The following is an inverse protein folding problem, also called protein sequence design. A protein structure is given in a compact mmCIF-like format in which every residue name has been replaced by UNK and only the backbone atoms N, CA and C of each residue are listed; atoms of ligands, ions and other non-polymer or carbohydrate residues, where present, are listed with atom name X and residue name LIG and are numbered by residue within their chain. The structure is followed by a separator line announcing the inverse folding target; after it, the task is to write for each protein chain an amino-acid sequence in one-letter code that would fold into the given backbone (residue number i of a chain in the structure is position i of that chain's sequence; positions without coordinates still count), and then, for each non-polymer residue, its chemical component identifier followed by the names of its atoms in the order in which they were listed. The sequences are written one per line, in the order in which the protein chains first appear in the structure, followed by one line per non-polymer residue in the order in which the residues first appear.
data_IF_312019488045
#
_entry.id   IF_312019488045
#
_cell.length_a   1.000
_cell.length_b   1.000
_cell.length_c   1.000
_cell.angle_alpha   90.00
_cell.angle_beta   90.00
_cell.angle_gamma   90.00
#
_symmetry.space_group_name_H-M   'P 1'
#
loop_
_entity.id
_entity.type
_entity.pdbx_description
1 polymer ?
#
# COMPACT_ATOMS: atom_id res chain seq x y z
N UNK A 1 -2.89 19.83 4.18
CA UNK A 1 -2.68 18.91 3.11
C UNK A 1 -4.37 18.59 2.98
N UNK A 2 -5.03 18.37 1.74
CA UNK A 2 -6.12 17.76 1.39
C UNK A 2 -5.81 16.78 1.54
N UNK A 3 -7.34 15.90 2.78
CA UNK A 3 -7.48 14.33 2.94
C UNK A 3 -8.47 13.80 1.42
N UNK A 4 -7.43 12.96 0.89
CA UNK A 4 -8.32 12.27 -0.11
C UNK A 4 -9.23 11.40 0.29
N UNK A 5 -10.64 11.55 -0.23
CA UNK A 5 -12.03 10.87 0.12
C UNK A 5 -12.28 10.06 -0.51
N UNK A 6 -11.72 8.51 0.14
CA UNK A 6 -12.03 7.46 -0.56
C UNK A 6 -13.36 7.12 -0.75
N UNK A 7 -14.04 7.47 -0.40
CA UNK A 7 -16.15 7.35 -0.07
C UNK A 7 -16.62 8.51 -0.88
N UNK A 8 -15.94 9.19 -1.79
CA UNK A 8 -16.36 9.56 -2.75
C UNK A 8 -16.69 9.41 -4.47
N UNK A 9 -14.96 9.38 -4.95
CA UNK A 9 -15.06 8.55 -6.24
C UNK A 9 -14.84 6.86 -6.37
N UNK A 10 -12.98 7.49 -5.52
CA UNK A 10 -12.35 6.30 -5.26
C UNK A 10 -12.70 4.84 -5.48
N UNK A 11 -13.39 4.79 -4.21
CA UNK A 11 -14.28 3.51 -4.06
C UNK A 11 -15.00 2.60 -5.10
N UNK A 12 -15.51 3.64 -6.50
CA UNK A 12 -15.98 3.00 -7.47
C UNK A 12 -14.87 2.37 -8.15
N UNK A 13 -13.92 2.88 -8.38
CA UNK A 13 -12.94 2.46 -9.42
C UNK A 13 -11.76 1.52 -8.69
N UNK A 14 -11.38 1.40 -7.70
CA UNK A 14 -10.67 1.02 -7.14
C UNK A 14 -10.00 -0.19 -7.04
N UNK A 15 -10.94 -0.95 -6.76
CA UNK A 15 -10.78 -2.52 -7.37
C UNK A 15 -10.65 -3.04 -8.73
N UNK A 16 -11.41 -2.26 -9.15
CA UNK A 16 -10.44 -2.25 -10.93
C UNK A 16 -9.36 -1.91 -11.35
N UNK A 17 -9.10 -0.68 -10.95
CA UNK A 17 -7.78 0.25 -11.05
C UNK A 17 -6.74 -0.18 -10.65
N UNK A 18 -6.43 -0.89 -9.03
CA UNK A 18 -5.47 -1.02 -8.49
C UNK A 18 -5.64 -1.91 -8.17
N UNK A 19 -5.99 -3.56 -8.87
CA UNK A 19 -6.09 -5.12 -8.60
C UNK A 19 -4.84 -5.49 -9.35
N UNK A 20 -4.25 -6.16 -7.97
CA UNK A 20 -3.03 -6.72 -8.41
C UNK A 20 -3.37 -8.08 -9.25
N UNK A 21 -2.42 -8.63 -10.61
CA UNK A 21 -2.52 -9.57 -10.59
C UNK A 21 -2.06 -10.65 -10.31
N UNK A 22 -2.38 -12.02 -9.97
CA UNK A 22 -1.56 -13.16 -9.69
C UNK A 22 0.39 -12.90 -9.39
N UNK A 23 0.43 -12.74 -10.44
CA UNK A 23 2.41 -12.57 -10.23
C UNK A 23 2.72 -11.68 -9.68
N UNK A 24 1.60 -10.26 -9.62
CA UNK A 24 2.31 -9.61 -8.23
C UNK A 24 2.09 -9.94 -7.03
N UNK A 25 0.99 -10.28 -6.90
CA UNK A 25 0.37 -11.03 -5.63
C UNK A 25 1.44 -11.93 -5.13
N UNK A 26 1.84 -12.82 -6.17
CA UNK A 26 3.57 -13.94 -5.78
C UNK A 26 4.65 -13.27 -4.92
N UNK A 27 4.75 -12.02 -5.89
CA UNK A 27 5.90 -11.24 -5.58
C UNK A 27 5.88 -10.85 -4.46
N UNK A 28 5.13 -10.14 -3.56
CA UNK A 28 4.96 -9.16 -3.22
C UNK A 28 4.47 -10.32 -1.59
N UNK A 29 3.90 -11.76 -2.03
CA UNK A 29 4.38 -12.69 -0.48
C UNK A 29 5.17 -13.49 -0.30
N UNK A 30 6.21 -13.67 -1.48
CA UNK A 30 7.09 -13.82 -1.70
C UNK A 30 8.28 -12.73 -0.89
N UNK A 31 8.29 -11.59 -1.19
CA UNK A 31 9.40 -10.41 -0.58
C UNK A 31 8.84 -10.46 1.27
N UNK A 32 7.53 -10.47 1.71
CA UNK A 32 7.29 -9.93 2.72
C UNK A 32 7.69 -11.77 3.42
N UNK A 33 7.95 -13.01 2.69
CA UNK A 33 7.95 -13.86 3.70
C UNK A 33 9.17 -14.15 3.79
N UNK A 34 10.15 -13.65 2.87
CA UNK A 34 11.83 -13.52 3.52
C UNK A 34 12.53 -12.88 4.79
N UNK A 35 11.59 -11.66 5.55
CA UNK A 35 11.29 -11.85 6.61
C UNK A 35 10.49 -12.23 7.97
N UNK A 36 10.02 -13.41 7.95
CA UNK A 36 8.90 -14.25 8.43
C UNK A 36 9.91 -15.50 8.52
N UNK A 37 9.52 -15.84 10.39
CA UNK A 37 9.57 -17.28 10.56
C UNK A 37 9.31 -18.32 9.28
N UNK A 38 9.63 -19.49 9.50
CA UNK A 38 9.30 -20.45 8.47
C UNK A 38 7.92 -21.08 9.10
N UNK A 39 7.88 -21.06 10.15
CA UNK A 39 6.86 -21.59 11.20
C UNK A 39 5.16 -20.92 10.55
N UNK A 40 3.92 -22.23 10.82
CA UNK A 40 2.71 -21.41 10.12
C UNK A 40 2.16 -22.14 11.42
N UNK A 41 0.74 -21.19 11.49
CA UNK A 41 -0.09 -20.56 10.65
C UNK A 41 0.66 -19.00 11.20
N UNK A 42 1.08 -17.75 10.58
CA UNK A 42 0.99 -16.29 11.39
C UNK A 42 -0.32 -15.75 11.33
N UNK A 43 -0.37 -15.10 12.26
CA UNK A 43 -1.77 -13.97 12.45
C UNK A 43 -1.12 -12.49 11.87
N UNK A 44 -1.33 -11.95 10.67
CA UNK A 44 -2.02 -10.64 10.57
C UNK A 44 -2.73 -9.82 11.23
N UNK A 45 -2.52 -8.30 10.81
CA UNK A 45 -3.01 -6.97 10.80
C UNK A 45 -2.79 -6.78 8.99
N UNK A 46 -3.69 -6.37 8.59
CA UNK A 46 -3.91 -5.90 6.76
C UNK A 46 -4.46 -4.39 7.59
N UNK A 47 -3.76 -3.47 8.04
CA UNK A 47 -4.12 -1.65 8.14
C UNK A 47 -4.31 -1.08 6.93
N UNK A 48 -5.63 -0.23 6.77
CA UNK A 48 -5.67 -0.20 5.65
C UNK A 48 -5.89 -1.08 4.83
N UNK A 49 -6.74 -2.19 4.86
CA UNK A 49 -6.66 -3.30 4.15
C UNK A 49 -7.72 -3.31 2.37
N UNK A 50 -8.40 -1.64 2.58
CA UNK A 50 -9.30 -0.71 1.18
C UNK A 50 -10.02 -2.29 1.50
N UNK A 51 -10.10 -2.84 -0.12
CA UNK A 51 -11.26 -3.50 -0.68
C UNK A 51 -10.39 -5.02 -0.29
N UNK A 52 -9.78 -4.98 0.15
CA UNK A 52 -9.02 -6.39 0.44
C UNK A 52 -8.23 -6.90 -0.56
N UNK A 53 -7.55 -6.12 -1.17
CA UNK A 53 -7.24 -6.79 -2.54
C UNK A 53 -5.49 -7.79 -1.95
N UNK A 54 -4.85 -7.84 -0.95
CA UNK A 54 -3.92 -8.37 -0.20
C UNK A 54 -4.25 -9.36 0.81
N UNK A 55 -5.40 -8.63 1.53
CA UNK A 55 -5.88 -9.48 2.68
C UNK A 55 -6.26 -10.93 2.31
N UNK A 56 -6.57 -11.75 1.26
CA UNK A 56 -6.81 -13.36 1.27
C UNK A 56 -5.61 -14.23 0.76
N UNK A 57 -4.41 -13.17 -0.21
CA UNK A 57 -3.20 -13.64 -0.07
C UNK A 57 -2.46 -13.84 1.02
N UNK A 58 -2.47 -12.56 1.72
CA UNK A 58 -2.07 -13.09 3.41
C UNK A 58 -2.07 -14.48 4.08
N UNK A 59 -3.66 -14.40 3.89
CA UNK A 59 -4.20 -15.70 4.79
C UNK A 59 -3.52 -16.80 3.30
N UNK A 60 -3.91 -16.73 2.64
CA UNK A 60 -3.27 -18.21 1.83
C UNK A 60 -1.95 -18.31 1.98
N UNK A 61 -1.10 -17.68 1.93
CA UNK A 61 0.95 -17.81 2.01
C UNK A 61 0.68 -18.32 3.52
N UNK A 62 0.54 -17.56 4.32
CA UNK A 62 1.00 -17.76 5.84
C UNK A 62 -0.09 -18.33 6.60
N UNK A 63 -1.55 -18.88 6.36
CA UNK A 63 -2.22 -18.97 6.86
C UNK A 63 -3.10 -19.24 7.70
N UNK A 64 -3.08 -17.54 8.34
CA UNK A 64 -4.12 -16.90 9.11
C UNK A 64 -4.24 -17.35 10.37
N UNK A 65 -4.65 -16.10 11.46
CA UNK A 65 -6.29 -15.35 10.98
C UNK A 65 -5.40 -14.23 10.33
N UNK A 66 -5.78 -13.48 9.16
CA UNK A 66 -5.95 -12.08 8.42
C UNK A 66 -6.95 -10.81 9.36
N UNK A 67 -6.67 -10.14 9.65
CA UNK A 67 -7.43 -8.89 10.32
C UNK A 67 -7.22 -7.39 9.63
N UNK A 68 -8.44 -7.97 8.24
CA UNK A 68 -8.33 -6.57 7.66
C UNK A 68 -9.01 -4.99 8.52
N UNK A 69 -7.94 -4.29 8.50
CA UNK A 69 -8.75 -2.81 9.35
C UNK A 69 -8.52 -1.75 8.08
N UNK A 70 -9.73 -1.09 8.18
CA UNK A 70 -10.54 -0.15 7.35
C UNK A 70 -11.60 0.53 8.02
N UNK A 71 -10.94 2.10 7.44
CA UNK A 71 -12.06 3.15 7.90
C UNK A 71 -13.33 3.47 7.10
N UNK A 72 -13.21 3.53 5.95
CA UNK A 72 -14.46 3.44 5.20
C UNK A 72 -15.28 1.94 4.86
N UNK A 73 -16.59 2.31 4.78
CA UNK A 73 -17.08 1.18 4.81
C UNK A 73 -18.10 1.39 3.53
N UNK A 74 -17.46 1.75 2.35
CA UNK A 74 -17.56 1.31 1.21
C UNK A 74 -16.13 1.21 0.92
N UNK A 75 -14.94 1.08 1.16
CA UNK A 75 -14.30 0.35 0.67
C UNK A 75 -14.17 -0.99 0.85
N UNK A 76 -14.80 -1.54 2.13
CA UNK A 76 -14.14 -2.89 2.86
C UNK A 76 -15.92 -3.62 2.58
N UNK A 77 -17.16 -2.70 2.11
CA UNK A 77 -18.19 -3.29 1.86
C UNK A 77 -17.38 -4.80 0.29
N UNK A 78 -16.71 -3.76 -0.37
CA UNK A 78 -15.98 -4.72 -1.66
C UNK A 78 -15.10 -5.73 -1.55
N UNK A 79 -15.04 -5.85 -0.19
CA UNK A 79 -13.84 -7.13 0.44
C UNK A 79 -13.72 -8.44 -0.09
N UNK A 80 -13.74 -9.63 -0.30
CA UNK A 80 -13.83 -10.55 -0.87
C UNK A 80 -13.94 -11.00 0.38
N UNK A 81 -15.10 -12.30 0.86
CA UNK A 81 -15.39 -13.29 1.34
C UNK A 81 -13.78 -13.96 1.69
N UNK A 82 -12.98 -14.10 3.21
CA UNK A 82 -12.17 -15.61 2.91
C UNK A 82 -12.46 -16.40 4.16
N UNK A 83 -12.71 -17.63 4.66
CA UNK A 83 -12.92 -18.48 5.44
C UNK A 83 -11.60 -17.96 6.95
N UNK A 84 -10.15 -17.65 6.43
CA UNK A 84 -9.33 -16.96 7.74
C UNK A 84 -9.50 -15.70 7.78
N UNK A 85 -10.23 -14.75 6.42
CA UNK A 85 -10.37 -13.18 7.20
C UNK A 85 -11.41 -12.54 8.05
N UNK A 86 -10.85 -11.66 8.42
CA UNK A 86 -11.75 -11.24 9.03
C UNK A 86 -12.11 -9.36 9.11
N UNK A 87 -12.84 -8.60 8.36
CA UNK A 87 -12.75 -7.13 7.96
C UNK A 87 -13.15 -6.85 8.94
N UNK A 88 -12.80 -5.57 10.20
CA UNK A 88 -13.03 -4.94 10.82
C UNK A 88 -13.22 -3.08 10.57
N UNK A 89 -13.57 -2.30 10.98
CA UNK A 89 -14.26 -0.52 10.80
C UNK A 89 -13.03 -0.62 12.10
N UNK A 90 -11.76 0.64 11.33
CA UNK A 90 -11.03 0.93 12.31
C UNK A 90 -10.24 2.19 11.73
N UNK A 91 -9.47 2.66 12.38
CA UNK A 91 -8.36 3.73 11.60
C UNK A 91 -6.87 3.48 12.50
N UNK A 92 -5.89 3.80 11.70
CA UNK A 92 -4.22 3.38 12.18
C UNK A 92 -4.54 3.73 13.58
N UNK A 93 -5.03 4.71 14.11
CA UNK A 93 -4.98 5.48 15.43
C UNK A 93 -5.61 4.46 16.55
N UNK A 94 -6.64 3.70 16.30
CA UNK A 94 -7.77 2.73 16.98
C UNK A 94 -7.97 1.72 16.28
N UNK A 95 -6.94 0.99 16.23
CA UNK A 95 -6.95 -0.53 15.69
C UNK A 95 -7.73 -1.92 16.66
N UNK A 96 -8.97 -1.84 16.50
CA UNK A 96 -9.97 -2.86 16.96
C UNK A 96 -9.29 -4.22 17.11
N UNK A 97 -7.91 -4.59 17.89
CA UNK A 97 -7.76 -6.11 17.76
C UNK A 97 -7.14 -5.39 19.56
N UNK A 98 -6.86 -7.09 20.32
CA UNK A 98 -6.20 -6.83 21.55
C UNK A 98 -4.44 -6.33 21.44
N UNK A 99 -4.29 -6.51 22.55
CA UNK A 99 -2.56 -6.54 22.77
C UNK A 99 -2.07 -7.64 22.31
N UNK A 100 -0.82 -7.58 21.30
CA UNK A 100 0.01 -8.76 21.00
C UNK A 100 -0.92 -9.48 19.97
N UNK A 101 -2.17 -9.19 19.28
CA UNK A 101 -2.89 -10.01 18.66
C UNK A 101 -1.92 -10.74 17.45
N UNK A 102 -1.19 -10.11 17.03
CA UNK A 102 -0.35 -10.36 15.67
C UNK A 102 0.72 -10.67 15.25
N UNK A 103 1.62 -11.31 14.83
CA UNK A 103 2.48 -11.99 14.65
C UNK A 103 3.35 -11.15 13.71
N UNK A 104 2.52 -10.57 12.69
CA UNK A 104 3.44 -9.63 11.41
C UNK A 104 1.96 -8.64 11.36
N UNK A 105 2.42 -7.44 11.35
CA UNK A 105 1.40 -6.49 10.57
C UNK A 105 1.86 -5.77 9.19
N UNK A 106 0.82 -5.76 8.40
CA UNK A 106 1.51 -4.99 6.62
C UNK A 106 0.23 -3.32 6.55
N UNK A 107 1.05 -2.36 6.26
CA UNK A 107 0.62 -1.37 5.72
C UNK A 107 1.07 -0.81 4.24
N UNK A 108 0.34 -1.61 3.31
CA UNK A 108 0.08 -0.75 1.84
C UNK A 108 -0.10 -0.17 1.50
N UNK A 109 0.39 1.09 0.76
CA UNK A 109 -0.06 2.46 0.62
C UNK A 109 -0.87 3.08 1.91
N UNK A 110 -0.40 3.14 2.96
CA UNK A 110 -1.28 3.59 4.25
C UNK A 110 -1.09 4.77 4.51
N UNK A 111 0.19 4.58 4.96
CA UNK A 111 1.32 5.45 5.82
C UNK A 111 0.93 7.29 5.79
N UNK A 112 0.97 7.33 4.03
CA UNK A 112 0.97 9.29 3.99
C UNK A 112 -0.57 9.20 4.38
N UNK A 113 -1.25 8.14 4.51
CA UNK A 113 -2.83 8.91 4.78
C UNK A 113 -3.13 8.91 6.07
N UNK A 114 -1.54 8.56 7.30
CA UNK A 114 -2.41 8.54 8.67
C UNK A 114 -2.08 9.98 8.84
N UNK A 115 -3.24 10.60 9.63
CA UNK A 115 -3.17 11.42 10.54
C UNK A 115 -2.20 12.17 11.34
N UNK A 116 -2.78 11.00 12.77
CA UNK A 116 -1.48 11.38 13.95
C UNK A 116 -0.60 9.83 13.93
N UNK A 117 0.61 9.95 13.40
CA UNK A 117 1.83 8.83 13.09
C UNK A 117 1.84 8.62 13.92
N UNK A 118 1.81 9.49 15.20
CA UNK A 118 2.40 8.95 16.91
C UNK A 118 1.67 7.86 17.56
N UNK A 119 0.21 7.93 17.38
CA UNK A 119 -0.64 7.43 17.70
C UNK A 119 -1.08 5.88 17.21
N UNK A 120 -0.81 6.43 15.88
CA UNK A 120 -0.35 5.05 14.90
C UNK A 120 0.41 3.84 15.21
N UNK A 121 1.29 4.75 15.38
CA UNK A 121 2.90 3.67 15.91
C UNK A 121 2.72 3.48 17.31
N UNK A 122 2.22 3.51 18.02
CA UNK A 122 1.75 2.75 19.57
C UNK A 122 0.85 1.90 19.46
N UNK A 123 -0.23 2.09 18.57
CA UNK A 123 -1.31 1.16 18.56
C UNK A 123 -0.59 0.13 17.53
N UNK A 124 0.14 -0.07 16.50
CA UNK A 124 0.79 -1.00 15.80
C UNK A 124 1.44 -1.74 16.87
N UNK A 125 2.39 -0.69 17.71
CA UNK A 125 3.49 -1.32 18.74
C UNK A 125 2.30 -2.67 19.71
N UNK A 126 1.50 -2.10 19.77
CA UNK A 126 0.04 -2.50 21.16
C UNK A 126 -0.37 -3.82 20.61
N UNK A 127 -0.58 -3.98 19.35
CA UNK A 127 -0.91 -4.79 18.81
C UNK A 127 -0.45 -5.64 17.73
N UNK A 128 0.84 -5.77 17.62
CA UNK A 128 2.18 -6.87 16.95
C UNK A 128 2.48 -7.02 18.73
N UNK A 129 2.91 -8.69 18.69
CA UNK A 129 3.62 -8.91 19.79
C UNK A 129 5.10 -8.99 19.72
N UNK A 130 5.59 -9.03 21.00
CA UNK A 130 7.27 -8.80 20.61
C UNK A 130 8.20 -10.11 19.95
N UNK A 131 8.67 -9.31 19.34
CA UNK A 131 9.32 -10.19 18.23
C UNK A 131 8.92 -10.23 16.75
N UNK A 132 7.65 -9.88 16.74
CA UNK A 132 6.81 -9.55 15.66
C UNK A 132 6.90 -8.49 14.46
N UNK A 133 6.99 -8.28 13.29
CA UNK A 133 7.08 -7.91 12.40
C UNK A 133 6.13 -7.01 11.81
N UNK A 134 6.54 -5.37 11.50
CA UNK A 134 6.03 -4.48 10.71
C UNK A 134 6.55 -4.14 9.15
N UNK A 135 5.49 -4.40 8.52
CA UNK A 135 5.89 -4.20 7.11
C UNK A 135 5.38 -2.75 6.43
N UNK A 136 6.41 -2.01 5.69
CA UNK A 136 5.45 -0.38 5.72
C UNK A 136 5.79 -0.73 4.26
N UNK A 137 4.89 -0.66 3.27
CA UNK A 137 5.21 -0.29 1.76
C UNK A 137 4.98 1.20 1.67
N UNK A 138 5.18 2.24 0.88
CA UNK A 138 4.35 3.78 1.08
C UNK A 138 6.03 4.21 0.16
N UNK A 139 5.32 4.89 -0.62
CA UNK A 139 5.94 6.12 -1.54
C UNK A 139 6.74 6.38 -0.70
N UNK A 140 8.09 7.21 -1.68
CA UNK A 140 9.05 8.08 -0.52
C UNK A 140 8.98 9.38 -1.53
N UNK A 141 8.74 10.54 -0.64
CA UNK A 141 8.81 11.85 -1.60
C UNK A 141 10.31 11.87 -2.31
N UNK A 142 11.38 11.15 -1.72
CA UNK A 142 12.51 10.93 -1.79
C UNK A 142 13.01 10.15 -3.33
N UNK A 143 12.31 9.22 -3.14
CA UNK A 143 11.84 7.93 -3.62
C UNK A 143 10.79 7.35 -4.72
N UNK A 144 10.10 8.39 -5.21
CA UNK A 144 9.18 7.85 -6.22
C UNK A 144 9.46 6.88 -7.27
N UNK A 145 8.45 6.04 -6.90
CA UNK A 145 8.29 4.94 -8.76
C UNK A 145 8.51 5.70 -9.57
N UNK A 146 9.28 5.11 -10.79
CA UNK A 146 9.54 5.47 -12.30
C UNK A 146 8.82 4.72 -13.02
N UNK A 147 7.51 5.44 -12.38
CA UNK A 147 6.73 5.23 -14.06
C UNK A 147 6.39 5.82 -15.31
N UNK A 148 6.32 5.22 -16.29
CA UNK A 148 5.95 5.79 -17.89
C UNK A 148 5.35 7.08 -17.94
N UNK A 149 4.57 6.94 -17.14
CA UNK A 149 3.48 8.56 -17.36
C UNK A 149 3.84 9.42 -16.47
N UNK A 150 4.62 9.30 -15.82
CA UNK A 150 5.23 10.21 -15.10
C UNK A 150 6.74 11.23 -15.30
N UNK A 151 7.57 10.21 -16.56
CA UNK A 151 8.10 10.49 -17.06
C UNK A 151 7.74 11.61 -18.42
N UNK A 152 6.01 11.02 -18.93
CA UNK A 152 5.87 11.77 -19.72
C UNK A 152 5.26 12.79 -19.81
N UNK A 153 4.60 13.16 -18.44
CA UNK A 153 3.66 14.11 -17.28
C UNK A 153 4.30 14.68 -16.19
N UNK A 154 5.32 14.85 -15.86
CA UNK A 154 6.48 15.42 -14.60
C UNK A 154 5.51 16.28 -13.96
N UNK A 155 4.86 16.69 -13.84
CA UNK A 155 3.35 17.49 -13.31
C UNK A 155 2.65 16.68 -12.53
N UNK A 156 2.57 15.77 -12.94
CA UNK A 156 1.86 14.66 -12.42
C UNK A 156 2.85 13.95 -10.89
N UNK A 157 3.82 13.84 -11.45
CA UNK A 157 4.75 13.30 -10.66
C UNK A 157 5.54 14.31 -9.46
N UNK A 158 5.09 15.69 -9.83
CA UNK A 158 5.23 16.42 -8.58
C UNK A 158 4.16 16.59 -7.87
N UNK A 159 2.75 16.48 -8.20
CA UNK A 159 1.66 16.57 -7.35
C UNK A 159 0.97 15.77 -6.51
N UNK A 160 1.67 14.17 -7.04
CA UNK A 160 1.58 12.94 -6.28
C UNK A 160 2.93 13.32 -4.77
N UNK A 161 3.95 13.32 -5.60
CA UNK A 161 5.05 13.09 -4.75
C UNK A 161 5.02 14.28 -3.73
N UNK A 162 4.02 15.41 -3.83
CA UNK A 162 3.79 16.43 -2.43
C UNK A 162 2.75 15.84 -1.46
N UNK A 163 2.46 14.82 -1.42
CA UNK A 163 1.64 13.52 -0.51
C UNK A 163 2.42 12.77 0.36
N UNK A 164 3.60 12.46 -0.33
CA UNK A 164 4.33 11.83 0.60
C UNK A 164 5.24 12.16 1.79
N UNK A 165 5.53 11.24 2.96
CA UNK A 165 6.81 11.21 3.59
C UNK A 165 7.91 11.04 2.65
N UNK A 166 9.57 11.66 3.37
CA UNK A 166 10.47 11.29 3.43
C UNK A 166 10.53 9.79 3.67
N UNK A 167 12.10 9.10 2.61
CA UNK A 167 12.33 7.90 3.91
C UNK A 167 12.76 7.82 4.96
N UNK A 168 13.06 9.10 5.38
CA UNK A 168 13.99 9.47 6.74
C UNK A 168 12.69 9.66 7.38
N UNK A 169 11.77 10.25 7.61
CA UNK A 169 10.61 10.32 8.14
C UNK A 169 10.09 9.15 8.44
N UNK A 170 9.41 8.42 7.38
CA UNK A 170 8.81 7.51 7.72
C UNK A 170 9.86 6.14 8.36
N UNK A 171 11.10 6.37 8.51
CA UNK A 171 11.80 5.43 9.18
C UNK A 171 11.72 6.03 10.62
N UNK A 172 12.15 7.25 10.88
CA UNK A 172 11.72 7.98 12.12
C UNK A 172 11.01 7.79 12.83
N UNK A 173 9.63 7.97 12.13
CA UNK A 173 8.48 7.72 12.48
C UNK A 173 8.25 6.49 13.81
N UNK A 174 8.78 5.48 13.03
CA UNK A 174 8.61 3.97 13.32
C UNK A 174 9.95 3.72 14.68
N UNK A 175 11.19 4.24 14.19
CA UNK A 175 12.37 4.04 14.94
C UNK A 175 11.97 4.86 16.32
N UNK A 176 11.30 6.00 16.62
CA UNK A 176 11.12 7.11 17.88
C UNK A 176 10.30 6.23 18.48
N UNK A 177 9.27 5.72 18.03
CA UNK A 177 8.35 4.34 18.58
C UNK A 177 9.12 3.05 19.05
N UNK A 178 9.96 2.56 18.74
CA UNK A 178 10.57 1.79 19.62
C UNK A 178 10.96 0.91 18.55
N UNK A 179 10.57 0.84 17.80
CA UNK A 179 10.77 -0.27 16.30
C UNK A 179 11.92 -0.37 15.82
N UNK A 180 12.63 -1.33 15.61
CA UNK A 180 14.02 -1.53 15.21
C UNK A 180 13.80 -1.41 13.65
N UNK A 181 14.64 -0.93 12.86
CA UNK A 181 14.79 -0.80 11.21
C UNK A 181 15.41 -2.46 10.76
N UNK A 182 14.96 -3.44 10.19
CA UNK A 182 15.62 -4.51 10.06
C UNK A 182 16.27 -4.85 8.40
N UNK A 183 15.25 -4.23 7.99
CA UNK A 183 15.47 -4.01 6.02
C UNK A 183 14.73 -2.96 5.31
N UNK A 184 15.26 -2.53 4.14
CA UNK A 184 15.08 -1.61 3.02
C UNK A 184 15.27 -2.50 1.91
N UNK A 185 14.17 -3.25 1.50
CA UNK A 185 13.67 -3.32 -0.09
C UNK A 185 13.14 -3.16 -1.26
N UNK A 186 13.60 -3.43 -2.12
CA UNK A 186 13.35 -3.01 -3.69
C UNK A 186 12.55 -3.79 -3.81
N UNK A 187 11.07 -3.95 -3.96
CA UNK A 187 10.10 -4.84 -4.96
C UNK A 187 9.83 -4.60 -6.32
N UNK A 188 10.24 -5.08 -6.99
CA UNK A 188 10.25 -5.07 -8.68
C UNK A 188 8.82 -5.76 -8.97
N UNK A 189 7.51 -5.61 -9.15
CA UNK A 189 6.65 -6.40 -9.89
C UNK A 189 6.26 -6.43 -11.24
N UNK A 190 5.27 -7.12 -11.63
CA UNK A 190 4.27 -6.74 -12.95
C UNK A 190 3.09 -5.80 -13.16
N UNK A 191 3.07 -4.24 -13.32
CA UNK A 191 1.95 -3.59 -13.09
C UNK A 191 1.06 -4.07 -14.21
N UNK A 192 1.12 -4.31 -15.32
CA UNK A 192 0.59 -4.54 -16.49
C UNK A 192 1.19 -5.33 -17.61
N UNK A 193 0.90 -6.64 -18.41
CA UNK A 193 1.19 -6.99 -19.07
C UNK A 193 1.10 -6.35 -20.77
N UNK A 194 1.26 -5.11 -20.53
CA UNK A 194 1.44 -4.50 -21.41
C UNK A 194 1.24 -3.08 -21.21
N UNK A 195 1.49 -1.86 -21.97
CA UNK A 195 1.42 -0.27 -22.32
C UNK A 195 -0.13 -0.14 -22.03
N UNK A 196 -0.44 -0.93 -23.00
CA UNK A 196 -2.23 -0.42 -23.52
C UNK A 196 -2.96 -1.14 -22.03
N UNK A 197 -2.31 -2.06 -21.78
CA UNK A 197 -3.27 -2.36 -20.35
C UNK A 197 -3.10 -1.70 -19.42
N UNK A 198 -2.14 -1.06 -18.72
CA UNK A 198 -1.45 -0.20 -18.36
C UNK A 198 -2.41 1.06 -18.59
N UNK A 199 -2.29 1.50 -19.59
CA UNK A 199 -2.70 2.69 -20.10
C UNK A 199 -4.24 3.25 -19.79
N UNK A 200 -5.01 2.26 -19.93
CA UNK A 200 -6.64 1.71 -19.74
C UNK A 200 -6.99 1.47 -18.29
N UNK A 201 -5.86 1.01 -17.33
CA UNK A 201 -5.64 1.09 -15.85
C UNK A 201 -5.80 2.35 -15.55
N UNK A 202 -4.69 3.39 -16.22
CA UNK A 202 -4.51 4.55 -15.36
C UNK A 202 -5.72 5.69 -15.82
N UNK A 203 -6.25 5.45 -16.75
CA UNK A 203 -7.53 6.37 -17.49
C UNK A 203 -8.68 6.05 -16.51
N UNK A 204 -9.02 5.03 -15.73
CA UNK A 204 -9.83 4.66 -14.62
C UNK A 204 -9.43 5.76 -13.50
N UNK A 205 -8.57 6.63 -13.78
CA UNK A 205 -7.66 7.84 -12.39
C UNK A 205 -7.96 7.10 -11.45
N UNK A 206 -7.62 5.52 -10.68
CA UNK A 206 -7.95 4.92 -9.59
C UNK A 206 -6.53 5.57 -8.45
N UNK A 207 -5.95 6.09 -8.91
CA UNK A 207 -4.78 7.33 -8.30
C UNK A 207 -5.20 8.39 -7.15
N UNK A 208 -4.67 8.34 -6.20
CA UNK A 208 -5.27 9.61 -5.24
C UNK A 208 -4.56 10.96 -5.95
N UNK A 209 -3.59 11.00 -6.76
CA UNK A 209 -2.71 12.34 -7.64
C UNK A 209 -4.00 12.87 -8.20
N UNK A 210 -5.24 11.80 -8.57
CA UNK A 210 -6.04 12.43 -9.57
C UNK A 210 -7.50 13.80 -8.88
N UNK A 211 -7.13 13.23 -7.29
CA UNK A 211 -7.88 13.81 -6.14
C UNK A 211 -7.37 15.11 -6.30
N UNK A 212 -6.21 15.67 -6.32
CA UNK A 212 -5.66 16.75 -6.02
C UNK A 212 -5.28 17.94 -7.31
N UNK A 213 -5.91 17.34 -8.60
CA UNK A 213 -5.38 18.35 -9.84
C UNK A 213 -7.15 18.66 -10.20
N UNK A 214 -6.85 19.77 -11.02
CA UNK A 214 -7.82 20.16 -11.60
C UNK A 214 -8.27 19.25 -13.02
N UNK A 215 -9.40 19.30 -13.63
CA UNK A 215 -10.25 18.52 -14.62
C UNK A 215 -8.95 19.08 -16.04
N UNK A 216 -8.80 20.26 -16.03
CA UNK A 216 -7.99 20.80 -17.15
C UNK A 216 -6.66 20.06 -16.99
N UNK A 217 -5.42 20.28 -15.78
CA UNK A 217 -4.62 19.53 -15.60
C UNK A 217 -4.44 18.10 -16.09
N UNK A 218 -5.58 17.30 -15.67
CA UNK A 218 -5.74 16.30 -15.79
C UNK A 218 -5.96 15.67 -17.50
N UNK A 219 -7.05 16.66 -18.03
CA UNK A 219 -7.44 16.40 -19.16
C UNK A 219 -6.12 16.61 -20.24
N UNK A 220 -5.22 17.78 -20.18
CA UNK A 220 -4.05 18.06 -20.99
C UNK A 220 -3.02 16.88 -20.59
N UNK A 221 -2.62 15.88 -19.06
CA UNK A 221 -2.19 15.10 -19.03
C UNK A 221 -2.31 14.32 -19.96
N UNK A 222 -3.44 13.32 -20.06
CA UNK A 222 -4.11 12.61 -21.02
C UNK A 222 -3.63 12.90 -22.38
N UNK A 223 -4.15 13.92 -22.59
CA UNK A 223 -3.84 14.48 -23.86
C UNK A 223 -2.31 14.23 -24.63
N UNK A 224 -1.46 14.54 -23.77
CA UNK A 224 0.06 14.83 -23.69
C UNK A 224 0.43 13.10 -23.73
N UNK A 225 0.10 11.97 -22.88
CA UNK A 225 0.06 10.48 -22.83
C UNK A 225 -0.37 10.43 -24.41
N UNK A 226 -1.26 10.32 -25.01
CA UNK A 226 -1.94 9.78 -25.85
C UNK A 226 -0.92 10.38 -27.23
N UNK A 227 -0.60 11.42 -27.44
CA UNK A 227 0.66 11.71 -28.50
C UNK A 227 1.68 11.18 -27.87
N UNK A 228 2.31 10.47 -26.83
CA UNK A 228 3.42 9.37 -26.38
C UNK A 228 3.62 8.57 -26.27
N UNK A 229 2.27 7.99 -26.82
CA UNK A 229 2.10 6.39 -26.92
C UNK A 229 2.39 5.53 -27.65
N UNK A 230 2.80 6.46 -29.30
CA UNK A 230 3.15 5.84 -30.31
C UNK A 230 4.44 5.15 -29.98
N UNK A 231 5.40 5.98 -29.35
CA UNK A 231 7.22 5.95 -29.12
C UNK A 231 6.98 5.31 -27.86
N UNK A 232 6.28 4.75 -27.00
CA UNK A 232 6.35 4.08 -25.88
C UNK A 232 6.83 2.96 -25.80
N UNK A 233 7.73 2.01 -24.97
CA UNK A 233 7.46 0.61 -25.18
C UNK A 233 5.96 -0.13 -25.09
N UNK A 234 6.31 -0.69 -25.78
CA UNK A 234 4.86 -1.76 -25.42
C UNK A 234 4.51 -2.47 -24.59
N UNK A 235 6.18 -3.04 -24.54
CA UNK A 235 5.48 -4.26 -23.84
C UNK A 235 5.29 -4.45 -21.99
N UNK A 236 5.64 -5.33 -21.40
CA UNK A 236 5.28 -5.21 -20.12
C UNK A 236 6.13 -4.28 -19.03
N UNK A 237 4.84 -3.58 -18.21
CA UNK A 237 4.69 -2.67 -17.34
C UNK A 237 5.29 -2.49 -16.08
N UNK A 238 6.53 -1.94 -15.43
CA UNK A 238 7.13 -2.90 -14.10
C UNK A 238 6.78 -1.60 -12.99
N UNK A 239 6.61 -1.89 -12.06
CA UNK A 239 6.90 -0.55 -10.86
C UNK A 239 7.77 -1.64 -9.98
N UNK A 240 9.05 -0.67 -9.35
CA UNK A 240 9.74 -0.89 -8.09
C UNK A 240 9.50 0.19 -6.73
N UNK A 241 9.28 -0.63 -5.98
CA UNK A 241 8.44 0.34 -4.81
C UNK A 241 9.55 -0.43 -3.73
N UNK A 242 9.60 0.32 -2.66
CA UNK A 242 10.29 0.30 -1.24
C UNK A 242 9.37 -0.52 -0.83
N UNK A 243 9.82 -1.68 0.50
CA UNK A 243 9.37 -2.38 1.40
C UNK A 243 10.39 -2.15 2.54
N UNK A 244 9.93 -0.99 3.43
CA UNK A 244 10.48 -0.77 4.90
C UNK A 244 10.24 -2.01 5.45
N UNK A 245 11.10 -2.89 6.45
CA UNK A 245 10.84 -4.09 7.67
C UNK A 245 11.53 -3.60 8.49
N UNK A 246 10.66 -3.54 9.46
CA UNK A 246 10.78 -3.45 10.77
C UNK A 246 10.66 -4.25 11.82
N UNK A 247 11.47 -4.47 13.30
CA UNK A 247 10.87 -5.79 14.14
C UNK A 247 11.03 -4.88 15.54
N UNK A 248 9.72 -5.19 16.02
CA UNK A 248 9.46 -5.29 17.67
C UNK A 248 10.45 -5.93 18.26
N UNK A 249 11.49 -4.95 18.64
CA UNK A 249 12.29 -6.18 19.59
C UNK A 249 11.62 -7.17 21.04
N UNK A 250 12.05 -7.81 20.85
CA UNK A 250 11.66 -8.94 22.43
C UNK A 250 11.61 -8.81 23.48
N UNK A 251 10.97 -8.54 24.35
CA UNK A 251 11.75 -8.40 25.76
C UNK A 251 12.72 -8.50 26.16
N UNK A 252 13.49 -7.93 27.14
CA UNK A 252 14.82 -8.22 27.78
C UNK A 252 14.71 -9.12 28.82
#
# INVERSE_FOLDING_TARGET
MGNVEYDRRLHQVYSTGRRLAPEALDTWMAALARHLPPERPLAWLDLGSGTGRLTPALAGAFGGPVHGVEPSDRMRAQAPAHPAVTYAKGSAEAIPLPDAACDAALLFFVWHHVRDRAAAVRELWRVVRPGGTLFVQVNCADRMPDTWWFRVVPRWLEADRAQFPTRAEVEGDFTRGGWALAARDRVTWMRAASLAADYERLRLRAVSVFELMDEATIAAGFARIEAALPALDAGPQYETNELLVFRKPRDR
#
